data_IF_897024677392
#
_entry.id   IF_897024677392
#
_cell.length_a   1.000
_cell.length_b   1.000
_cell.length_c   1.000
_cell.angle_alpha   90.00
_cell.angle_beta   90.00
_cell.angle_gamma   90.00
#
_symmetry.space_group_name_H-M   'P 1'
#
loop_
_entity.id
_entity.type
_entity.pdbx_description
1 polymer ?
#
# COMPACT_ATOMS: atom_id res chain seq x y z
N UNK A 1 -12.27 17.41 0.31
CA UNK A 1 -11.04 17.13 0.25
C UNK A 1 -10.95 15.86 1.28
N UNK A 2 -11.50 14.49 0.80
CA UNK A 2 -11.53 13.25 2.12
C UNK A 2 -9.85 13.15 2.78
N UNK A 3 -10.12 13.37 3.82
CA UNK A 3 -8.69 12.85 4.39
C UNK A 3 -8.54 11.70 4.30
N UNK A 4 -8.10 10.58 3.89
CA UNK A 4 -8.23 9.13 4.28
C UNK A 4 -7.30 8.80 5.73
N UNK A 5 -7.79 8.77 6.83
CA UNK A 5 -7.23 8.81 7.92
C UNK A 5 -6.54 7.58 7.93
N UNK A 6 -6.59 6.08 7.49
CA UNK A 6 -5.94 4.97 7.37
C UNK A 6 -4.51 4.98 6.62
N UNK A 7 -4.52 6.04 5.52
CA UNK A 7 -3.70 6.67 4.82
C UNK A 7 -2.99 8.03 5.33
N UNK A 8 -3.14 8.62 5.99
CA UNK A 8 -2.23 9.46 6.67
C UNK A 8 -1.68 9.08 8.07
N UNK A 9 -2.87 7.75 8.69
CA UNK A 9 -1.95 6.67 9.98
C UNK A 9 -0.82 6.09 9.14
N UNK A 10 -0.74 5.49 8.16
CA UNK A 10 0.32 4.65 7.42
C UNK A 10 1.36 5.28 7.01
N UNK A 11 1.08 6.39 6.68
CA UNK A 11 2.28 7.29 6.29
C UNK A 11 3.36 7.66 7.14
N UNK A 12 2.33 8.35 8.21
CA UNK A 12 3.01 9.05 9.71
C UNK A 12 4.03 7.99 10.32
N UNK A 13 3.08 7.08 10.71
CA UNK A 13 4.20 5.86 11.32
C UNK A 13 4.87 5.16 10.37
N UNK A 14 5.26 5.27 9.09
CA UNK A 14 6.74 4.82 8.32
C UNK A 14 7.59 6.08 8.67
N UNK A 15 7.38 7.09 8.39
CA UNK A 15 8.27 8.18 8.49
C UNK A 15 9.02 7.80 9.90
N UNK A 16 8.35 7.96 10.62
CA UNK A 16 8.62 7.16 12.50
C UNK A 16 9.80 6.91 12.40
N UNK A 17 9.52 5.34 11.63
CA UNK A 17 9.81 4.30 11.91
C UNK A 17 11.66 4.31 10.80
N UNK A 18 10.91 5.25 9.60
CA UNK A 18 12.13 5.29 8.75
C UNK A 18 13.46 6.01 9.45
N UNK A 19 13.03 7.13 9.97
CA UNK A 19 13.87 8.11 10.88
C UNK A 19 14.73 6.69 11.91
N UNK A 20 13.82 6.39 12.90
CA UNK A 20 14.68 5.51 13.79
C UNK A 20 15.23 4.60 12.98
N UNK A 21 15.39 3.80 12.58
CA UNK A 21 16.36 3.35 11.55
C UNK A 21 17.42 3.93 11.00
N UNK A 22 17.23 5.23 10.38
CA UNK A 22 18.46 5.95 9.87
C UNK A 22 19.07 5.92 10.77
N UNK A 23 18.57 6.64 12.24
CA UNK A 23 19.26 7.09 13.14
C UNK A 23 20.54 5.54 14.17
N UNK A 24 19.47 4.44 14.33
CA UNK A 24 19.94 3.14 14.67
C UNK A 24 21.16 2.88 13.45
N UNK A 25 21.19 3.11 12.23
CA UNK A 25 22.22 2.50 10.99
C UNK A 25 23.45 3.71 11.40
N UNK A 26 22.82 4.84 11.39
CA UNK A 26 24.19 5.93 12.37
C UNK A 26 24.96 5.53 12.99
N UNK A 27 24.23 4.88 14.59
CA UNK A 27 25.00 4.98 15.92
C UNK A 27 25.31 3.32 15.88
N UNK A 28 24.71 2.17 15.63
CA UNK A 28 25.02 1.08 15.62
C UNK A 28 26.04 0.81 14.38
N UNK A 29 25.84 1.22 12.97
CA UNK A 29 26.41 1.15 12.05
C UNK A 29 25.81 0.56 11.00
N UNK A 30 25.83 0.43 9.41
CA UNK A 30 25.05 -0.64 8.73
C UNK A 30 25.66 -1.54 8.61
N UNK A 31 24.40 -2.86 8.74
CA UNK A 31 24.83 -4.34 8.77
C UNK A 31 25.95 -4.04 7.22
N UNK A 32 26.77 -5.02 7.47
CA UNK A 32 28.15 -4.70 6.55
C UNK A 32 27.32 -5.86 5.07
N UNK A 33 26.95 -6.26 5.26
CA UNK A 33 25.89 -6.46 3.51
C UNK A 33 25.51 -5.83 2.23
N UNK A 34 25.32 -4.88 2.60
CA UNK A 34 24.67 -3.48 1.79
C UNK A 34 24.93 -2.14 2.10
N UNK A 35 26.11 -1.72 0.72
CA UNK A 35 26.47 -0.51 0.54
C UNK A 35 25.19 0.35 0.22
N UNK A 36 24.16 0.23 -0.47
CA UNK A 36 23.33 0.70 -1.09
C UNK A 36 21.78 1.14 -0.11
N UNK A 37 21.67 0.61 1.30
CA UNK A 37 21.31 0.84 2.49
C UNK A 37 20.49 2.32 2.31
N UNK A 38 21.87 2.94 2.96
CA UNK A 38 21.89 4.38 2.93
C UNK A 38 20.91 4.96 1.51
N UNK A 39 21.19 4.96 0.87
CA UNK A 39 20.69 5.57 -0.76
C UNK A 39 19.75 5.19 -0.62
N UNK A 40 18.80 3.90 -0.64
CA UNK A 40 17.22 2.99 -0.63
C UNK A 40 16.79 4.24 0.69
N UNK A 41 17.40 4.34 1.69
CA UNK A 41 16.51 4.98 3.17
C UNK A 41 16.45 6.55 2.58
N UNK A 42 17.05 6.81 2.34
CA UNK A 42 17.23 8.22 1.68
C UNK A 42 15.80 8.39 0.75
N UNK A 43 15.96 7.62 -0.43
CA UNK A 43 15.03 7.07 -1.51
C UNK A 43 13.47 6.98 -0.97
N UNK A 44 13.13 6.26 0.31
CA UNK A 44 12.24 5.52 0.47
C UNK A 44 11.81 7.28 1.86
N UNK A 45 12.61 8.01 2.23
CA UNK A 45 12.18 9.44 2.61
C UNK A 45 11.79 10.08 1.60
N UNK A 46 12.63 10.46 0.88
CA UNK A 46 12.49 11.55 -0.12
C UNK A 46 11.02 11.48 -0.69
N UNK A 47 11.05 10.27 -1.67
CA UNK A 47 9.76 10.02 -2.63
C UNK A 47 8.63 9.39 -1.90
N UNK A 48 8.76 8.78 -1.07
CA UNK A 48 7.78 7.77 -0.37
C UNK A 48 7.37 6.86 -1.48
N UNK A 49 6.33 6.13 -0.70
CA UNK A 49 6.19 5.19 -1.94
C UNK A 49 5.69 5.89 -3.42
N UNK A 50 6.54 5.81 -4.06
CA UNK A 50 5.93 5.81 -5.75
C UNK A 50 5.07 4.49 -5.64
N UNK A 51 3.63 4.96 -5.75
CA UNK A 51 2.46 3.67 -5.24
C UNK A 51 3.11 2.74 -6.89
N UNK A 52 4.43 2.42 -6.82
CA UNK A 52 4.13 1.10 -8.12
C UNK A 52 2.93 0.96 -7.43
N UNK A 53 1.97 0.68 -8.53
CA UNK A 53 0.33 0.37 -8.87
C UNK A 53 0.32 -1.30 -8.32
N UNK A 54 -0.36 -1.95 -8.16
CA UNK A 54 -0.13 -2.84 -8.08
C UNK A 54 -0.60 -3.77 -9.33
N UNK A 55 0.94 -4.25 -9.98
CA UNK A 55 0.72 -5.36 -10.93
C UNK A 55 -0.48 -6.02 -10.75
N UNK A 56 -1.66 -5.95 -11.07
CA UNK A 56 -2.66 -6.68 -10.08
C UNK A 56 -4.17 -5.96 -10.29
N UNK A 57 -4.34 -6.72 -11.39
CA UNK A 57 -5.88 -6.28 -11.67
C UNK A 57 -6.67 -5.48 -12.28
N UNK A 58 -6.03 -5.27 -13.62
CA UNK A 58 -7.34 -4.23 -14.41
C UNK A 58 -8.97 -5.20 -14.21
N UNK A 59 -9.57 -4.75 -13.43
CA UNK A 59 -10.89 -5.72 -12.98
C UNK A 59 -11.74 -4.19 -12.85
N UNK A 60 -12.45 -3.59 -13.87
CA UNK A 60 -13.14 -2.78 -14.28
C UNK A 60 -14.48 -2.80 -12.96
N UNK A 61 -14.50 -1.77 -11.80
CA UNK A 61 -15.29 -1.39 -10.77
C UNK A 61 -16.71 -1.68 -11.16
N UNK A 62 -17.44 -2.51 -11.75
CA UNK A 62 -19.40 -2.59 -11.58
C UNK A 62 -19.00 -2.63 -9.68
N UNK A 63 -19.92 -1.31 -9.71
CA UNK A 63 -20.19 -1.42 -8.30
C UNK A 63 -21.54 -1.77 -7.68
N UNK A 64 -21.36 -3.23 -7.46
CA UNK A 64 -22.13 -3.77 -6.70
C UNK A 64 -23.11 -2.80 -5.60
N UNK A 65 -24.37 -2.52 -6.04
CA UNK A 65 -25.11 -1.58 -5.45
C UNK A 65 -25.39 -2.91 -4.53
N UNK A 66 -25.42 -2.57 -3.06
CA UNK A 66 -25.79 -3.56 -1.92
C UNK A 66 -27.42 -3.21 -1.93
N UNK A 67 -28.61 -4.07 -2.46
CA UNK A 67 -29.57 -4.12 -2.87
C UNK A 67 -29.99 -5.04 -3.66
N UNK A 68 -29.07 -5.58 -4.43
CA UNK A 68 -30.13 -6.51 -5.38
C UNK A 68 -30.95 -7.67 -4.20
N UNK A 69 -31.87 -8.07 -4.67
CA UNK A 69 -32.59 -8.89 -4.27
C UNK A 69 -32.73 -10.61 -4.28
N UNK A 70 -32.61 -11.63 -3.11
CA UNK A 70 -32.12 -13.03 -3.56
C UNK A 70 -32.30 -13.44 -4.82
N UNK A 71 -33.44 -12.63 -5.62
CA UNK A 71 -34.12 -13.80 -6.64
C UNK A 71 -33.15 -13.19 -7.69
N UNK A 72 -32.75 -12.32 -8.09
CA UNK A 72 -31.55 -12.06 -8.81
C UNK A 72 -30.23 -12.32 -8.85
N UNK A 73 -29.52 -12.65 -7.77
CA UNK A 73 -28.55 -13.42 -7.42
C UNK A 73 -28.39 -15.09 -8.33
N UNK A 74 -29.57 -15.81 -7.52
CA UNK A 74 -29.98 -17.08 -8.45
C UNK A 74 -30.16 -17.46 -9.86
N UNK A 75 -30.41 -16.18 -10.55
CA UNK A 75 -30.65 -15.66 -12.02
C UNK A 75 -29.08 -15.46 -12.96
N UNK A 76 -28.63 -14.95 -12.55
CA UNK A 76 -26.86 -14.74 -12.91
C UNK A 76 -26.22 -16.32 -12.56
N UNK A 77 -27.06 -16.95 -11.34
CA UNK A 77 -25.91 -18.12 -11.36
C UNK A 77 -26.53 -19.58 -11.86
N UNK A 78 -27.49 -19.37 -12.66
CA UNK A 78 -27.97 -20.40 -13.71
C UNK A 78 -27.68 -20.44 -14.96
N UNK A 79 -27.37 -19.33 -15.55
CA UNK A 79 -26.78 -18.79 -16.97
C UNK A 79 -25.62 -19.62 -17.36
N UNK A 80 -24.68 -20.13 -16.86
CA UNK A 80 -23.69 -20.62 -17.30
C UNK A 80 -23.40 -22.74 -17.38
N UNK A 81 -24.42 -23.44 -17.91
CA UNK A 81 -24.14 -23.99 -18.90
C UNK A 81 -25.12 -24.90 -19.62
#
# INVERSE_FOLDING_TARGET
MAVNFFAWIREGVRQSILMGVADAVDQIGAPQRDPGLRQQLTEAIENGPLLAAPAGSERKPTRKRLGRSLKEIQADDSGTK
#
